data_IF_649723228390
#
_entry.id   IF_649723228390
#
_cell.length_a   1.000
_cell.length_b   1.000
_cell.length_c   1.000
_cell.angle_alpha   90.00
_cell.angle_beta   90.00
_cell.angle_gamma   90.00
#
_symmetry.space_group_name_H-M   'P 1'
#
loop_
_entity.id
_entity.type
_entity.pdbx_description
1 polymer ?
#
# COMPACT_ATOMS: atom_id res chain seq x y z
N UNK A 1 -15.33 -8.05 -13.36
CA UNK A 1 -15.43 -8.15 -11.73
C UNK A 1 -14.96 -7.09 -10.89
N UNK A 2 -16.03 -7.24 -9.71
CA UNK A 2 -15.83 -5.96 -9.47
C UNK A 2 -14.79 -5.86 -8.22
N UNK A 3 -13.81 -4.79 -8.07
CA UNK A 3 -12.69 -4.41 -7.31
C UNK A 3 -12.88 -4.23 -5.86
N UNK A 4 -14.41 -3.71 -5.28
CA UNK A 4 -14.74 -3.53 -4.13
C UNK A 4 -15.72 -4.40 -3.22
N UNK A 5 -15.19 -5.85 -2.38
CA UNK A 5 -15.69 -6.87 -2.42
C UNK A 5 -15.27 -7.10 -0.94
N UNK A 6 -16.02 -7.54 -0.16
CA UNK A 6 -15.63 -8.54 1.25
C UNK A 6 -14.59 -9.90 1.01
N UNK A 7 -13.61 -9.60 1.65
CA UNK A 7 -12.24 -10.52 1.67
C UNK A 7 -12.69 -11.68 2.21
N UNK A 8 -12.18 -12.64 1.39
CA UNK A 8 -12.47 -14.62 2.30
C UNK A 8 -12.35 -14.34 3.32
N UNK A 9 -12.91 -15.60 4.16
CA UNK A 9 -13.13 -15.93 5.74
C UNK A 9 -12.20 -17.03 6.03
N UNK A 10 -11.46 -16.90 5.09
CA UNK A 10 -10.08 -17.92 5.17
C UNK A 10 -8.90 -17.10 6.07
N UNK A 11 -7.74 -17.87 6.63
CA UNK A 11 -6.65 -17.35 6.78
C UNK A 11 -5.75 -16.76 5.29
N UNK A 12 -5.15 -15.86 5.49
CA UNK A 12 -4.13 -15.20 3.98
C UNK A 12 -2.84 -16.13 4.17
N UNK A 13 -2.69 -16.41 2.86
CA UNK A 13 -1.00 -16.92 2.77
C UNK A 13 -0.12 -16.03 3.26
N UNK A 14 -0.20 -15.00 3.12
CA UNK A 14 0.77 -13.44 3.57
C UNK A 14 0.30 -12.07 3.90
N UNK A 15 1.04 -11.27 4.54
CA UNK A 15 0.55 -10.52 4.40
C UNK A 15 1.74 -8.67 4.10
N UNK A 16 1.43 -8.03 3.75
CA UNK A 16 2.33 -6.94 3.19
C UNK A 16 1.75 -5.39 3.58
N UNK A 17 2.64 -4.65 4.12
CA UNK A 17 2.21 -2.87 4.65
C UNK A 17 2.19 -2.80 3.09
N UNK A 18 1.67 -1.40 3.10
CA UNK A 18 2.34 -0.19 1.69
C UNK A 18 1.79 0.65 2.71
N UNK A 19 3.12 1.71 2.48
CA UNK A 19 2.76 3.44 3.28
C UNK A 19 2.96 4.46 2.50
N UNK A 20 2.30 5.39 2.35
CA UNK A 20 2.31 6.73 1.94
C UNK A 20 2.58 7.27 3.11
N UNK A 21 3.66 7.75 3.55
CA UNK A 21 4.41 8.88 4.39
C UNK A 21 4.28 10.05 4.25
N UNK A 22 3.37 10.93 5.36
CA UNK A 22 3.40 12.48 5.37
C UNK A 22 3.73 12.96 6.21
N UNK A 23 4.09 14.07 6.98
CA UNK A 23 3.82 14.74 7.73
C UNK A 23 2.65 15.65 8.33
N UNK A 24 2.62 16.95 7.45
CA UNK A 24 1.56 17.88 7.05
C UNK A 24 0.35 16.90 6.33
N UNK A 25 0.74 16.40 5.18
CA UNK A 25 -0.32 15.76 4.26
C UNK A 25 -0.65 14.81 5.07
N UNK A 26 -1.83 13.73 4.30
CA UNK A 26 -2.00 12.44 5.09
C UNK A 26 -0.88 11.60 5.14
N UNK A 27 -1.05 10.27 6.20
CA UNK A 27 -0.23 9.39 6.54
C UNK A 27 -1.11 8.00 5.87
N UNK A 28 -0.98 7.41 4.34
CA UNK A 28 -1.56 6.44 4.17
C UNK A 28 -0.79 4.77 4.63
N UNK A 29 -1.87 4.19 4.90
CA UNK A 29 -1.21 2.61 4.91
C UNK A 29 -2.21 1.80 4.28
N UNK A 30 -2.06 0.82 3.69
CA UNK A 30 -2.71 -0.40 3.17
C UNK A 30 -2.28 -1.67 4.05
N UNK A 31 -3.29 -2.07 4.47
CA UNK A 31 -2.66 -3.84 4.92
C UNK A 31 -3.29 -4.92 3.55
N UNK A 32 -2.49 -5.02 2.90
CA UNK A 32 -2.84 -6.15 1.92
C UNK A 32 -2.31 -7.61 2.67
N UNK A 33 -3.26 -8.72 2.07
CA UNK A 33 -3.73 -10.25 2.90
C UNK A 33 -3.39 -10.81 1.03
N UNK A 34 -3.04 -11.69 0.90
CA UNK A 34 -2.95 -13.00 0.11
C UNK A 34 -3.78 -14.24 0.21
N UNK A 35 -5.02 -14.02 -0.27
CA UNK A 35 -5.95 -15.25 -0.73
C UNK A 35 -5.60 -16.04 -2.27
N UNK A 36 -5.00 -17.17 -2.37
CA UNK A 36 -4.63 -17.71 -3.56
C UNK A 36 -3.95 -16.75 -4.41
N UNK A 37 -4.30 -16.36 -5.21
CA UNK A 37 -3.51 -15.46 -6.76
C UNK A 37 -3.79 -14.19 -6.14
N UNK A 38 -4.89 -13.40 -5.86
CA UNK A 38 -5.77 -12.32 -5.40
C UNK A 38 -5.22 -11.64 -3.93
N UNK A 39 -4.91 -10.11 -4.32
CA UNK A 39 -4.36 -9.53 -3.27
C UNK A 39 -5.38 -8.44 -2.31
N UNK A 40 -5.75 -8.49 -1.47
CA UNK A 40 -6.75 -7.64 -0.67
C UNK A 40 -6.40 -6.80 0.20
N UNK A 41 -6.78 -5.35 0.15
CA UNK A 41 -6.79 -4.71 0.79
C UNK A 41 -7.65 -4.79 1.96
N UNK A 42 -7.50 -4.92 3.16
CA UNK A 42 -8.32 -5.67 3.87
C UNK A 42 -8.61 -4.72 5.30
N UNK A 43 -7.62 -3.67 5.05
CA UNK A 43 -7.60 -2.51 6.23
C UNK A 43 -6.84 -1.67 5.26
N UNK A 44 -7.07 -0.14 6.44
CA UNK A 44 -6.49 1.26 6.22
C UNK A 44 -6.23 1.37 7.04
N UNK A 45 -4.95 2.64 7.58
CA UNK A 45 -4.68 3.52 8.43
C UNK A 45 -4.55 4.81 7.69
N UNK A 46 -5.17 5.76 8.31
CA UNK A 46 -5.21 7.23 7.20
C UNK A 46 -5.67 8.32 8.68
N UNK A 47 -4.37 9.40 8.32
CA UNK A 47 -4.25 10.55 9.74
C UNK A 47 -3.98 11.58 8.92
N UNK A 48 -4.92 12.29 8.86
CA UNK A 48 -4.35 13.76 7.99
C UNK A 48 -3.94 15.01 9.23
N UNK A 49 -2.55 15.33 9.61
CA UNK A 49 -2.44 16.19 10.36
C UNK A 49 -3.03 17.30 9.92
N UNK A 50 -3.44 17.91 8.98
CA UNK A 50 -3.90 18.78 8.17
C UNK A 50 -5.46 19.03 8.82
N UNK A 51 -5.60 18.03 8.19
CA UNK A 51 -7.22 18.07 8.46
C UNK A 51 -7.79 18.09 10.41
N UNK A 52 -7.16 17.14 10.89
CA UNK A 52 -7.04 17.09 12.44
C UNK A 52 -6.37 18.35 13.39
N UNK A 53 -5.45 19.40 12.47
CA UNK A 53 -5.01 20.59 13.40
C UNK A 53 -3.57 19.78 14.17
N UNK A 54 -3.19 18.42 14.27
CA UNK A 54 -2.29 17.85 15.05
C UNK A 54 -1.57 17.19 14.10
N UNK A 55 -0.11 17.46 14.30
CA UNK A 55 1.06 16.69 13.61
C UNK A 55 1.81 15.71 14.62
N UNK A 56 1.58 14.61 13.96
CA UNK A 56 2.12 13.39 15.05
C UNK A 56 3.51 13.15 14.31
N UNK A 57 4.60 12.93 16.13
CA UNK A 57 6.01 12.57 15.58
C UNK A 57 6.09 10.81 14.64
N UNK A 58 7.27 10.90 14.67
CA UNK A 58 7.55 9.04 13.77
C UNK A 58 7.75 8.40 14.82
N UNK A 59 7.59 8.83 16.07
CA UNK A 59 7.16 7.90 16.99
C UNK A 59 6.16 7.21 17.47
N UNK A 60 5.10 8.51 16.80
CA UNK A 60 3.44 7.91 17.02
C UNK A 60 2.93 7.31 16.16
N UNK A 61 3.64 7.75 14.64
CA UNK A 61 3.04 7.06 13.40
C UNK A 61 3.40 5.65 13.92
N UNK A 62 4.59 5.24 14.06
CA UNK A 62 5.15 3.79 14.58
C UNK A 62 4.08 3.28 15.46
N UNK A 63 3.62 3.79 16.65
CA UNK A 63 3.00 3.40 17.05
C UNK A 63 1.41 3.03 17.12
N UNK A 64 1.37 3.84 16.02
CA UNK A 64 -0.05 3.46 15.27
C UNK A 64 -0.09 2.37 14.83
N UNK A 65 0.91 2.08 13.74
CA UNK A 65 1.02 0.99 12.42
C UNK A 65 1.18 -0.77 13.85
N UNK A 66 1.87 -0.44 14.93
CA UNK A 66 2.05 -1.30 15.74
C UNK A 66 0.37 -1.64 16.54
N UNK A 67 -0.48 -0.49 16.68
CA UNK A 67 -1.87 -0.98 16.74
C UNK A 67 -2.41 -1.69 15.58
N UNK A 68 -1.90 -0.97 14.28
CA UNK A 68 -2.69 -1.18 13.30
C UNK A 68 -2.59 -2.57 12.78
N UNK A 69 -1.43 -2.96 12.57
CA UNK A 69 -0.51 -4.52 12.70
C UNK A 69 -1.02 -5.31 13.57
N UNK A 70 -1.24 -5.28 15.31
CA UNK A 70 -1.72 -6.27 15.80
C UNK A 70 -2.16 -7.11 15.81
N UNK A 71 -2.94 -7.79 15.06
CA UNK A 71 -4.19 -8.74 14.48
C UNK A 71 -3.24 -9.41 14.07
N UNK A 72 -2.09 -8.82 13.07
CA UNK A 72 -1.07 -10.32 12.71
C UNK A 72 -0.48 -11.33 13.33
N UNK A 73 0.04 -10.95 14.71
CA UNK A 73 0.69 -11.94 15.32
C UNK A 73 1.85 -11.78 15.18
N UNK A 74 2.82 -12.68 15.63
CA UNK A 74 4.42 -12.65 15.30
C UNK A 74 4.22 -13.99 14.48
N UNK A 75 3.30 -14.81 14.45
CA UNK A 75 3.53 -16.03 13.10
C UNK A 75 4.14 -15.32 11.91
N UNK A 76 4.17 -14.00 11.16
CA UNK A 76 5.10 -13.73 10.32
C UNK A 76 5.92 -12.95 10.48
N UNK A 77 7.40 -14.14 10.23
CA UNK A 77 8.82 -13.33 10.27
C UNK A 77 8.81 -11.92 9.44
N UNK A 78 8.67 -10.66 10.72
CA UNK A 78 8.89 -9.46 10.12
C UNK A 78 7.94 -9.33 8.73
N UNK A 79 7.07 -7.95 9.21
CA UNK A 79 6.17 -7.49 8.20
C UNK A 79 6.93 -6.72 6.94
N UNK A 80 6.23 -7.45 5.54
CA UNK A 80 6.95 -6.44 4.70
C UNK A 80 6.58 -5.38 4.43
N UNK A 81 7.41 -4.23 4.22
CA UNK A 81 6.81 -2.94 4.64
C UNK A 81 7.03 -1.81 3.65
N UNK A 82 6.23 -1.74 2.49
CA UNK A 82 6.69 -0.81 1.38
C UNK A 82 6.62 0.32 1.64
N UNK A 83 7.59 1.06 1.08
CA UNK A 83 7.38 2.77 1.85
C UNK A 83 8.57 3.42 0.77
N UNK A 84 7.97 4.96 0.59
CA UNK A 84 8.43 5.93 -0.28
C UNK A 84 10.04 6.32 0.77
N UNK A 85 11.45 5.84 -0.10
CA UNK A 85 12.26 5.90 -0.04
C UNK A 85 12.73 7.24 0.84
N UNK A 86 11.89 8.66 0.19
CA UNK A 86 12.12 9.89 0.71
C UNK A 86 11.62 10.28 1.96
N UNK A 87 10.97 8.84 2.69
CA UNK A 87 10.54 9.08 4.60
C UNK A 87 11.77 8.34 5.21
N UNK A 88 13.19 9.06 5.09
CA UNK A 88 13.95 8.45 5.46
C UNK A 88 14.00 8.55 7.32
N UNK A 89 13.82 9.82 7.68
CA UNK A 89 14.06 9.61 9.12
C UNK A 89 12.61 8.11 9.77
N UNK A 90 11.49 8.08 9.04
CA UNK A 90 10.76 6.66 9.55
C UNK A 90 11.46 5.67 9.26
N UNK A 91 12.13 5.47 8.12
CA UNK A 91 12.48 4.17 7.87
C UNK A 91 13.40 3.80 8.46
N UNK A 92 14.43 4.92 8.88
CA UNK A 92 15.28 4.32 10.16
C UNK A 92 14.98 3.96 11.37
N UNK A 93 13.54 4.89 11.70
CA UNK A 93 12.80 4.26 13.00
C UNK A 93 12.36 2.69 13.11
N UNK A 94 11.23 2.71 12.27
CA UNK A 94 10.62 1.73 11.72
C UNK A 94 11.69 0.28 11.63
N UNK A 95 13.06 0.47 11.44
CA UNK A 95 14.60 -0.37 11.31
C UNK A 95 14.95 -0.68 12.32
N UNK A 96 14.46 0.11 13.04
CA UNK A 96 15.56 0.24 14.54
C UNK A 96 14.44 -0.89 15.32
N UNK A 97 13.14 -0.93 15.05
CA UNK A 97 11.94 -1.52 16.18
C UNK A 97 12.15 -2.94 15.56
N UNK A 98 12.71 -3.25 14.76
CA UNK A 98 13.02 -4.90 14.14
C UNK A 98 11.75 -5.34 13.61
N UNK A 99 10.57 -4.95 13.76
CA UNK A 99 9.16 -5.59 13.47
C UNK A 99 8.86 -5.34 12.09
N UNK A 100 9.29 -4.44 11.71
CA UNK A 100 9.20 -4.32 10.14
C UNK A 100 10.52 -4.93 8.81
N UNK A 101 10.02 -5.45 7.99
CA UNK A 101 10.72 -5.68 6.87
C UNK A 101 11.19 -4.31 5.78
N UNK A 102 11.49 -3.75 6.10
CA UNK A 102 11.46 -1.90 5.46
C UNK A 102 12.00 -2.02 3.26
N UNK A 103 10.96 -2.10 3.06
CA UNK A 103 11.46 -2.20 1.27
C UNK A 103 11.17 -0.69 0.68
N UNK A 104 12.08 -0.56 -0.07
CA UNK A 104 11.56 0.78 -1.01
C UNK A 104 10.99 0.86 -2.11
N UNK A 105 10.05 1.16 -1.96
CA UNK A 105 8.66 1.45 -3.09
C UNK A 105 9.60 2.11 -4.46
N UNK A 106 8.90 1.04 -5.46
CA UNK A 106 9.02 1.60 -6.63
C UNK A 106 8.26 2.92 -7.14
N UNK A 107 8.64 4.01 -6.78
CA UNK A 107 7.35 5.14 -6.36
C UNK A 107 7.29 6.17 -8.04
N UNK A 108 7.86 5.09 -9.00
CA UNK A 108 7.37 5.49 -10.56
C UNK A 108 6.01 5.84 -11.03
N UNK A 109 5.74 6.92 -10.95
CA UNK A 109 4.38 7.66 -11.17
C UNK A 109 3.62 6.74 -12.30
N UNK A 110 3.91 7.39 -13.38
CA UNK A 110 2.63 6.75 -14.90
C UNK A 110 2.64 5.42 -14.83
N UNK A 111 3.93 5.07 -14.78
CA UNK A 111 4.03 3.22 -14.83
C UNK A 111 3.26 2.73 -13.79
N UNK A 112 3.38 3.08 -13.11
CA UNK A 112 2.43 2.72 -11.26
C UNK A 112 1.69 2.63 -11.23
N UNK A 113 0.58 3.60 -12.15
CA UNK A 113 -0.30 4.39 -12.64
C UNK A 113 -1.16 3.18 -13.57
N UNK A 114 -0.55 2.73 -14.28
CA UNK A 114 -0.96 2.36 -15.35
C UNK A 114 -0.69 0.57 -14.73
N UNK A 115 -0.05 0.28 -13.87
CA UNK A 115 0.09 -1.11 -13.79
C UNK A 115 -0.75 -1.19 -12.45
N UNK A 116 -1.31 -0.17 -11.74
CA UNK A 116 -2.31 -0.51 -10.77
C UNK A 116 -3.53 -0.69 -11.81
N UNK A 117 -4.32 0.42 -12.88
CA UNK A 117 -5.48 -0.17 -13.31
C UNK A 117 -5.27 -1.57 -13.62
N UNK A 118 -4.37 -1.81 -14.24
CA UNK A 118 -4.23 -2.99 -14.90
C UNK A 118 -4.33 -4.61 -14.05
N UNK A 119 -3.62 -4.22 -12.66
CA UNK A 119 -3.73 -5.09 -11.77
C UNK A 119 -5.56 -5.14 -11.17
N UNK A 120 -5.98 -3.91 -11.14
CA UNK A 120 -7.58 -4.01 -10.87
C UNK A 120 -8.69 -4.58 -12.45
N UNK A 121 -8.24 -4.27 -13.20
CA UNK A 121 -8.86 -4.58 -14.58
C UNK A 121 -8.76 -6.63 -14.43
N UNK A 122 -7.32 -6.92 -13.82
CA UNK A 122 -7.27 -8.61 -14.00
C UNK A 122 -7.67 -8.98 -12.89
N UNK A 123 -8.41 -8.27 -11.68
CA UNK A 123 -8.81 -8.68 -10.67
C UNK A 123 -7.62 -9.36 -9.34
N UNK A 124 -6.50 -8.93 -10.17
CA UNK A 124 -5.71 -9.25 -9.08
C UNK A 124 -5.23 -8.45 -7.64
N UNK A 125 -6.08 -7.42 -7.33
CA UNK A 125 -6.22 -6.40 -6.38
C UNK A 125 -7.20 -6.26 -5.80
N UNK A 126 -8.30 -6.86 -4.96
CA UNK A 126 -9.43 -5.97 -4.34
C UNK A 126 -9.43 -5.32 -3.44
N UNK A 127 -10.61 -4.60 -3.09
CA UNK A 127 -10.75 -3.35 -1.83
C UNK A 127 -11.85 -3.67 -0.83
N UNK A 128 -11.66 -3.79 0.11
CA UNK A 128 -12.51 -4.37 1.47
C UNK A 128 -13.27 -2.64 1.29
N UNK A 129 -14.89 -2.51 1.80
CA UNK A 129 -15.68 -1.71 2.24
C UNK A 129 -14.77 -1.39 2.95
N UNK A 130 -14.88 -1.61 4.22
CA UNK A 130 -13.82 -0.74 5.17
C UNK A 130 -12.63 0.20 5.06
N UNK A 131 -12.36 0.19 3.52
CA UNK A 131 -11.50 0.95 3.19
C UNK A 131 -11.72 2.01 2.99
N UNK A 132 -12.49 3.29 3.55
CA UNK A 132 -13.52 4.14 2.96
C UNK A 132 -12.27 5.30 2.40
N UNK A 133 -11.53 5.81 2.64
CA UNK A 133 -10.31 6.14 2.67
C UNK A 133 -10.00 6.41 1.16
N UNK A 134 -9.21 5.11 1.11
CA UNK A 134 -8.86 4.55 -0.63
C UNK A 134 -10.07 4.75 -1.90
N UNK A 135 -11.62 4.34 -0.95
CA UNK A 135 -12.52 4.31 -1.53
C UNK A 135 -13.26 5.69 -2.18
N UNK A 136 -12.47 6.72 -1.09
CA UNK A 136 -12.98 8.44 -1.52
C UNK A 136 -12.22 9.04 -2.37
N UNK A 137 -11.13 8.71 -2.52
CA UNK A 137 -9.65 9.06 -3.04
C UNK A 137 -9.74 8.66 -4.60
N UNK A 138 -10.37 7.17 -4.77
CA UNK A 138 -10.21 6.66 -6.02
C UNK A 138 -11.32 7.01 -7.31
N UNK A 139 -12.65 7.10 -6.55
CA UNK A 139 -13.49 8.06 -6.78
C UNK A 139 -13.38 9.66 -7.38
N UNK A 140 -12.21 10.28 -6.51
CA UNK A 140 -11.87 11.39 -6.95
C UNK A 140 -10.23 11.54 -7.97
N UNK A 141 -10.15 10.23 -8.44
CA UNK A 141 -8.98 10.12 -8.86
C UNK A 141 -9.05 10.25 -10.05
N UNK A 142 -8.62 11.74 -10.69
CA UNK A 142 -9.00 12.04 -12.25
C UNK A 142 -7.74 12.39 -12.96
N UNK A 143 -7.45 12.40 -14.21
CA UNK A 143 -6.60 13.22 -14.93
C UNK A 143 -6.57 14.62 -15.27
N UNK A 144 -5.31 15.25 -15.18
CA UNK A 144 -5.41 16.85 -14.74
C UNK A 144 -5.05 17.05 -16.75
N UNK A 145 -6.78 17.24 -16.75
CA UNK A 145 -6.45 18.01 -18.23
C UNK A 145 -6.19 19.30 -18.55
N UNK A 146 -5.62 20.00 -17.58
CA UNK A 146 -5.19 21.32 -17.94
C UNK A 146 -3.32 21.24 -17.80
N UNK A 147 -2.92 19.95 -17.56
CA UNK A 147 -1.38 20.06 -17.70
C UNK A 147 -0.84 19.07 -19.14
N UNK A 148 0.12 19.73 -20.01
CA UNK A 148 1.18 19.17 -21.09
C UNK A 148 1.52 17.91 -20.97
N UNK A 149 1.84 17.45 -19.89
CA UNK A 149 1.86 15.69 -19.15
C UNK A 149 0.27 14.87 -18.71
N UNK A 150 0.34 14.39 -19.29
CA UNK A 150 -0.25 13.10 -18.59
C UNK A 150 0.10 12.93 -17.09
N UNK A 151 -0.53 13.89 -16.19
CA UNK A 151 -0.59 13.43 -14.60
C UNK A 151 -1.96 13.56 -14.12
N UNK A 152 -1.90 13.27 -13.12
CA UNK A 152 -3.01 12.88 -11.89
C UNK A 152 -3.24 14.11 -11.19
N UNK A 153 -4.83 15.07 -11.01
CA UNK A 153 -4.87 15.67 -10.17
C UNK A 153 -4.24 15.44 -8.83
N UNK A 154 -2.97 16.15 -8.29
CA UNK A 154 -2.39 16.02 -6.49
C UNK A 154 -3.35 16.43 -5.58
N UNK A 155 -4.76 15.76 -5.55
CA UNK A 155 -5.61 15.76 -4.20
C UNK A 155 -5.77 15.16 -3.88
N UNK A 156 -5.61 14.80 -2.53
CA UNK A 156 -6.02 13.71 -1.93
C UNK A 156 -5.58 12.18 -2.62
N UNK A 157 -4.21 12.41 -2.52
CA UNK A 157 -3.89 10.65 -3.65
C UNK A 157 -3.31 9.65 -2.37
N UNK A 158 -3.06 9.93 -1.23
CA UNK A 158 -2.41 9.14 -0.88
C UNK A 158 -2.59 7.45 -0.42
N UNK A 159 -3.80 6.94 -0.47
CA UNK A 159 -4.29 5.97 -0.54
C UNK A 159 -3.96 4.95 -2.03
N UNK A 160 -3.97 6.33 -2.86
CA UNK A 160 -3.59 5.96 -4.19
C UNK A 160 -2.08 5.84 -4.15
N UNK A 161 -1.08 6.67 -3.77
CA UNK A 161 0.23 6.16 -3.96
C UNK A 161 0.59 5.02 -3.23
N UNK A 162 0.19 4.91 -1.85
CA UNK A 162 0.56 3.61 -0.73
C UNK A 162 0.26 2.46 -1.60
N UNK A 163 -0.88 2.29 -2.56
CA UNK A 163 -1.04 1.71 -3.54
C UNK A 163 -0.38 1.33 -4.63
N UNK A 164 -0.03 2.22 -5.21
CA UNK A 164 0.93 2.11 -6.62
C UNK A 164 1.64 1.92 -6.18
N UNK A 165 2.58 2.33 -4.88
CA UNK A 165 3.98 1.31 -3.98
C UNK A 165 4.04 -0.07 -4.32
N UNK A 166 2.50 -0.59 -3.67
CA UNK A 166 2.70 -2.02 -3.62
C UNK A 166 2.77 -2.73 -4.96
N UNK A 167 1.71 -2.44 -5.84
CA UNK A 167 1.58 -2.89 -6.83
C UNK A 167 2.79 -2.88 -7.76
N UNK A 168 3.41 -2.13 -7.67
CA UNK A 168 5.06 -1.73 -8.38
C UNK A 168 5.87 -2.45 -7.95
N UNK A 169 6.27 -2.51 -6.67
CA UNK A 169 7.15 -3.36 -6.23
C UNK A 169 6.98 -4.68 -6.02
N UNK A 170 5.70 -4.96 -5.92
CA UNK A 170 5.00 -6.47 -6.00
C UNK A 170 5.16 -7.17 -7.19
N UNK A 171 5.48 -6.37 -8.15
CA UNK A 171 4.84 -6.23 -9.64
C UNK A 171 3.78 -7.22 -9.54
N UNK A 172 2.58 -6.85 -8.94
CA UNK A 172 1.46 -7.54 -8.86
C UNK A 172 0.67 -7.58 -10.50
N UNK A 173 0.80 -7.05 -11.43
CA UNK A 173 0.34 -6.75 -12.95
C UNK A 173 1.27 -7.68 -13.94
N UNK A 174 2.22 -8.07 -13.63
CA UNK A 174 3.03 -8.98 -13.99
C UNK A 174 2.92 -10.25 -14.36
N UNK A 175 3.01 -11.46 -15.30
CA UNK A 175 2.98 -12.32 -15.35
C UNK A 175 3.66 -13.14 -14.30
N UNK A 176 3.56 -13.81 -13.43
CA UNK A 176 4.61 -14.95 -12.60
C UNK A 176 5.45 -15.51 -13.65
N UNK A 177 7.11 -14.97 -13.44
CA UNK A 177 8.21 -15.57 -14.04
C UNK A 177 8.11 -17.20 -13.98
N UNK A 178 7.49 -18.24 -15.48
CA UNK A 178 7.88 -19.71 -15.27
C UNK A 178 9.39 -19.75 -15.17
N UNK A 179 10.08 -19.29 -14.70
CA UNK A 179 11.52 -19.56 -14.27
C UNK A 179 11.59 -20.64 -13.38
N UNK A 180 11.37 -21.63 -13.59
CA UNK A 180 11.74 -23.13 -12.67
C UNK A 180 13.02 -22.98 -12.73
N UNK A 181 13.63 -22.80 -11.69
CA UNK A 181 15.09 -23.04 -11.12
C UNK A 181 15.41 -24.87 -11.74
N UNK A 182 16.28 -24.75 -12.86
CA UNK A 182 17.21 -26.02 -13.53
C UNK A 182 18.27 -25.82 -12.61
N UNK A 183 18.41 -25.61 -11.09
CA UNK A 183 19.12 -25.87 -10.15
C UNK A 183 18.54 -26.92 -9.10
N UNK A 184 18.49 -28.25 -9.71
CA UNK A 184 18.30 -28.81 -8.41
C UNK A 184 19.43 -29.78 -8.76
N UNK A 185 20.41 -29.87 -8.35
CA UNK A 185 21.35 -30.94 -7.37
C UNK A 185 22.26 -30.53 -6.37
#
# INVERSE_FOLDING_TARGET
EQTIAEPPQISPSRYVLSLDYGTQNAFSAGLWALYGDIWWRIKEYYYSGRDTGIQKTDEEYAQDLDRFTQEIGDEYDKLRTIIDPSAASFITLLRKRGKYRVIPADNSVLDGIRETATAMQMGKIKIAPRCENWIREAQGYVWDDTDSEDRPVKVNDHAMDDTRYFVKTMRISQPKSKYVSIYGR
#
